data_IF_728720396014
#
_entry.id   IF_728720396014
#
_cell.length_a   1.000
_cell.length_b   1.000
_cell.length_c   1.000
_cell.angle_alpha   90.00
_cell.angle_beta   90.00
_cell.angle_gamma   90.00
#
_symmetry.space_group_name_H-M   'P 1'
#
loop_
_entity.id
_entity.type
_entity.pdbx_description
1 polymer ?
#
# COMPACT_ATOMS: atom_id res chain seq x y z
N UNK A 1 1.73 2.82 1.10
CA UNK A 1 0.99 3.66 2.14
C UNK A 1 -0.44 4.31 2.47
N UNK A 2 -0.72 4.59 3.31
CA UNK A 2 -2.57 4.88 3.94
C UNK A 2 -2.30 6.24 3.71
N UNK A 3 -3.21 6.83 2.61
CA UNK A 3 -4.01 8.13 2.65
C UNK A 3 -5.25 8.29 3.31
N UNK A 4 -5.00 9.31 4.85
CA UNK A 4 -5.61 9.33 5.50
C UNK A 4 -5.98 10.94 5.51
N UNK A 5 -7.27 12.16 5.89
CA UNK A 5 -7.32 13.45 5.77
C UNK A 5 -6.40 13.91 6.31
N UNK A 6 -6.34 13.95 7.66
CA UNK A 6 -5.21 14.48 8.43
C UNK A 6 -3.87 13.75 8.90
N UNK A 7 -3.84 12.74 8.61
CA UNK A 7 -2.52 11.83 9.03
C UNK A 7 -2.32 10.57 7.33
N UNK A 8 -1.17 10.53 7.15
CA UNK A 8 -0.89 9.84 5.99
C UNK A 8 0.24 8.92 6.20
N UNK A 9 0.10 7.78 7.15
CA UNK A 9 0.89 6.39 7.27
C UNK A 9 1.98 5.82 5.90
N UNK A 10 3.14 5.68 6.28
CA UNK A 10 4.23 5.07 5.61
C UNK A 10 4.54 4.03 6.27
N UNK A 11 5.03 3.25 5.03
CA UNK A 11 5.84 1.94 5.17
C UNK A 11 6.59 1.78 4.12
N UNK A 12 8.01 1.10 4.53
CA UNK A 12 9.16 0.38 3.69
C UNK A 12 9.35 -0.79 3.73
N UNK A 13 9.50 -1.19 2.60
CA UNK A 13 9.35 -3.04 2.10
C UNK A 13 10.27 -3.12 0.84
N UNK A 14 11.42 -4.16 1.41
CA UNK A 14 12.01 -4.95 0.26
C UNK A 14 11.31 -6.19 -0.91
N UNK A 15 11.42 -6.06 -1.98
CA UNK A 15 10.50 -7.16 -2.27
C UNK A 15 11.10 -8.09 -2.76
N UNK A 16 12.54 -8.30 -2.19
CA UNK A 16 13.43 -9.80 -2.47
C UNK A 16 13.24 -10.62 -1.00
N UNK A 17 13.01 -9.84 0.04
CA UNK A 17 13.36 -10.70 1.46
C UNK A 17 11.86 -10.75 1.38
N UNK A 18 10.47 -9.98 1.22
CA UNK A 18 9.30 -10.06 1.54
C UNK A 18 9.05 -9.11 3.39
N UNK A 19 10.45 -8.49 3.38
CA UNK A 19 10.43 -7.84 4.93
C UNK A 19 10.07 -6.25 4.67
N UNK A 20 8.88 -6.13 5.28
CA UNK A 20 7.80 -5.09 5.63
C UNK A 20 7.87 -3.98 7.07
N UNK A 21 8.33 -2.70 7.10
CA UNK A 21 8.25 -1.88 8.12
C UNK A 21 7.65 -0.78 8.27
N UNK A 22 6.57 -0.06 9.34
CA UNK A 22 6.95 0.68 9.60
C UNK A 22 7.01 1.79 9.66
N UNK A 23 7.12 3.13 8.60
CA UNK A 23 8.08 4.16 8.62
C UNK A 23 7.89 5.30 9.67
N UNK A 24 6.70 5.89 9.28
CA UNK A 24 6.14 6.96 9.67
C UNK A 24 4.96 7.36 9.44
N UNK A 25 4.45 8.48 10.24
CA UNK A 25 3.20 8.97 10.10
C UNK A 25 3.14 11.02 9.83
N UNK A 26 2.75 11.46 8.52
CA UNK A 26 2.85 12.76 8.32
C UNK A 26 1.85 12.85 8.58
N UNK A 27 1.28 14.22 9.41
CA UNK A 27 0.84 14.93 9.99
C UNK A 27 0.58 16.25 9.17
N UNK A 28 0.09 16.06 7.94
CA UNK A 28 -0.55 17.33 7.29
C UNK A 28 -1.91 17.20 7.05
N UNK A 29 -2.61 17.99 6.84
CA UNK A 29 -3.93 18.01 6.43
C UNK A 29 -3.99 17.65 4.81
N UNK A 30 -4.81 16.94 4.82
CA UNK A 30 -5.03 16.59 2.81
C UNK A 30 -5.29 17.97 2.46
N UNK A 31 -6.38 18.68 2.58
CA UNK A 31 -7.16 19.76 2.03
C UNK A 31 -6.49 21.10 1.91
N UNK A 32 -5.06 21.18 3.31
CA UNK A 32 -4.33 22.30 3.66
C UNK A 32 -3.59 22.68 2.02
N UNK A 33 -3.69 23.84 2.02
CA UNK A 33 -3.18 24.45 0.53
C UNK A 33 -3.50 23.31 -1.01
N UNK A 34 -4.25 23.05 -0.99
CA UNK A 34 -4.79 22.23 -2.02
C UNK A 34 -4.05 20.61 -2.28
N UNK A 35 -3.48 20.55 -1.11
CA UNK A 35 -2.49 19.06 -0.75
C UNK A 35 -1.48 19.16 -1.46
N UNK A 36 -0.70 20.50 -1.81
CA UNK A 36 0.56 20.30 -2.50
C UNK A 36 1.51 20.09 -1.18
N UNK A 37 1.09 20.52 0.48
CA UNK A 37 2.17 20.48 1.16
C UNK A 37 2.50 18.97 1.45
N UNK A 38 0.88 18.43 1.80
CA UNK A 38 1.01 16.55 1.86
C UNK A 38 1.46 15.77 0.70
N UNK A 39 1.64 16.30 -0.43
CA UNK A 39 2.45 15.75 -1.48
C UNK A 39 3.68 15.99 -1.16
N UNK A 40 4.24 17.34 -1.41
CA UNK A 40 5.22 17.44 -1.16
C UNK A 40 6.30 16.45 0.25
N UNK A 41 5.50 16.33 1.55
CA UNK A 41 5.96 15.71 2.41
C UNK A 41 6.22 14.30 2.38
N UNK A 42 5.26 13.89 1.31
CA UNK A 42 5.10 12.27 1.10
C UNK A 42 6.43 12.10 0.29
N UNK A 43 6.24 13.34 -0.68
CA UNK A 43 7.60 13.07 -1.99
C UNK A 43 8.81 12.83 -1.48
N UNK A 44 9.27 13.96 0.02
CA UNK A 44 10.60 14.06 0.33
C UNK A 44 10.80 12.79 0.64
N UNK A 45 9.81 11.68 1.77
CA UNK A 45 10.06 10.36 2.29
C UNK A 45 10.26 9.51 1.62
N UNK A 46 9.33 9.75 0.38
CA UNK A 46 10.29 8.77 -0.44
C UNK A 46 11.19 8.51 -0.95
N UNK A 47 11.95 10.05 -1.67
CA UNK A 47 13.33 10.45 -2.19
C UNK A 47 14.29 10.14 -1.21
N UNK A 48 13.60 10.14 0.16
CA UNK A 48 14.83 9.61 1.10
C UNK A 48 14.60 8.07 1.67
N UNK A 49 13.43 7.53 1.06
CA UNK A 49 13.97 6.15 0.94
C UNK A 49 14.48 4.87 -0.04
N UNK A 50 14.10 5.71 -1.44
CA UNK A 50 14.36 5.00 -2.44
C UNK A 50 15.33 5.77 -3.26
N UNK A 51 15.66 7.01 -2.84
CA UNK A 51 16.67 7.72 -3.68
C UNK A 51 15.73 9.10 -4.32
N UNK A 52 16.36 10.12 -4.77
CA UNK A 52 15.71 10.90 -5.78
C UNK A 52 15.68 10.82 -7.11
N UNK A 53 17.10 10.14 -7.62
CA UNK A 53 16.82 9.70 -9.33
C UNK A 53 16.10 8.11 -9.56
N UNK A 54 15.39 8.12 -10.08
CA UNK A 54 14.29 7.28 -10.17
C UNK A 54 15.20 6.03 -11.55
N UNK A 55 15.91 7.10 -12.27
CA UNK A 55 16.38 5.70 -13.39
C UNK A 55 17.66 5.08 -12.31
N UNK A 56 18.37 5.54 -11.30
CA UNK A 56 19.26 4.94 -10.68
C UNK A 56 18.91 4.19 -9.47
N UNK A 57 17.61 4.42 -9.40
CA UNK A 57 17.57 3.99 -8.16
C UNK A 57 16.16 3.16 -7.85
N UNK A 58 16.10 1.78 -8.34
CA UNK A 58 14.59 0.82 -8.35
C UNK A 58 13.88 0.96 -7.78
N UNK A 59 12.83 1.71 -7.38
CA UNK A 59 11.48 1.22 -6.08
C UNK A 59 10.41 2.53 -6.26
N UNK A 60 9.78 1.73 -6.36
CA UNK A 60 7.83 1.52 -6.44
C UNK A 60 7.61 2.18 -5.17
N UNK A 61 5.98 2.90 -5.48
CA UNK A 61 5.16 3.38 -4.69
C UNK A 61 3.94 2.56 -4.17
N UNK A 62 3.68 2.13 -3.43
CA UNK A 62 2.50 1.41 -3.45
C UNK A 62 0.77 2.26 -2.43
N UNK A 63 -0.02 3.02 -3.11
CA UNK A 63 -1.04 3.31 -2.33
C UNK A 63 -2.37 2.46 -2.04
N UNK A 64 -2.65 2.57 -1.01
CA UNK A 64 -4.13 1.80 -0.01
C UNK A 64 -5.26 2.43 -0.78
N UNK A 65 -6.29 1.50 -1.52
CA UNK A 65 -7.57 2.05 -2.10
C UNK A 65 -8.47 1.80 -1.61
N UNK A 66 -9.24 2.43 -0.72
CA UNK A 66 -10.37 2.24 0.20
C UNK A 66 -11.80 1.52 -0.75
N UNK A 67 -12.19 0.98 -1.48
CA UNK A 67 -12.83 0.18 -2.39
C UNK A 67 -14.26 0.08 -1.40
N UNK A 68 -15.44 0.29 -2.02
CA UNK A 68 -16.69 -0.02 -1.00
C UNK A 68 -16.64 -2.07 -1.24
N UNK A 69 -17.65 -2.65 -0.47
CA UNK A 69 -17.18 -3.77 0.08
C UNK A 69 -18.20 -4.93 -1.67
N UNK A 70 -18.76 -3.43 -2.24
CA UNK A 70 -19.46 -4.07 -3.83
C UNK A 70 -18.72 -4.19 -4.60
N UNK A 71 -17.28 -3.63 -4.63
CA UNK A 71 -16.37 -2.89 -5.14
C UNK A 71 -16.46 -1.76 -6.14
N UNK A 72 -17.71 -1.63 -5.74
CA UNK A 72 -17.85 0.00 -6.49
C UNK A 72 -16.76 1.02 -6.18
N UNK A 73 -16.88 2.32 -7.06
CA UNK A 73 -15.95 3.21 -6.38
C UNK A 73 -16.43 4.29 -5.74
N UNK A 74 -16.32 4.64 -4.63
CA UNK A 74 -16.30 5.72 -3.75
C UNK A 74 -15.78 7.29 -4.20
N UNK A 75 -16.16 8.10 -3.76
CA UNK A 75 -15.61 9.49 -3.54
C UNK A 75 -14.19 9.50 -3.05
N UNK A 76 -14.12 8.84 -2.49
CA UNK A 76 -12.34 8.20 -1.14
C UNK A 76 -11.61 7.71 -2.13
N UNK A 77 -12.16 6.96 -2.98
CA UNK A 77 -11.17 6.22 -4.11
C UNK A 77 -10.22 7.21 -5.49
N UNK A 78 -11.43 7.81 -5.66
CA UNK A 78 -10.99 9.20 -6.16
C UNK A 78 -10.18 10.42 -5.99
N UNK A 79 -10.55 10.34 -4.73
CA UNK A 79 -9.57 11.58 -3.87
C UNK A 79 -7.93 10.35 -4.33
N UNK A 80 -8.24 9.26 -4.05
CA UNK A 80 -7.26 8.58 -3.18
C UNK A 80 -6.24 8.61 -4.89
N UNK A 81 -6.80 8.10 -5.66
CA UNK A 81 -6.20 8.01 -7.06
C UNK A 81 -5.50 9.65 -7.80
N UNK A 82 -6.75 10.36 -7.88
CA UNK A 82 -5.92 11.69 -8.21
C UNK A 82 -4.98 12.05 -6.97
N UNK A 83 -4.72 11.69 -6.01
CA UNK A 83 -3.05 12.00 -5.38
C UNK A 83 -2.33 10.76 -5.56
N UNK A 84 -2.59 9.50 -6.33
CA UNK A 84 -1.85 8.84 -6.75
C UNK A 84 -0.59 9.22 -7.88
N UNK A 85 -2.09 9.96 -8.94
CA UNK A 85 -0.98 10.70 -9.83
C UNK A 85 -0.70 11.93 -9.70
N UNK A 86 -0.90 12.37 -8.81
CA UNK A 86 -0.09 13.97 -8.71
C UNK A 86 1.42 13.19 -8.21
N UNK A 87 1.46 12.46 -7.07
CA UNK A 87 2.34 11.93 -6.74
C UNK A 87 3.56 10.79 -7.69
N UNK A 88 3.22 9.83 -9.04
CA UNK A 88 3.54 9.53 -9.70
C UNK A 88 4.18 11.07 -10.80
N UNK A 89 3.69 11.85 -10.92
CA UNK A 89 3.95 13.03 -11.63
C UNK A 89 5.45 13.66 -10.84
N UNK A 90 5.05 14.12 -9.77
CA UNK A 90 6.30 14.68 -8.94
C UNK A 90 7.61 13.58 -8.73
N UNK A 91 7.38 12.41 -8.50
CA UNK A 91 8.55 11.35 -8.28
C UNK A 91 9.11 10.60 -9.76
N UNK A 92 8.18 10.86 -10.99
CA UNK A 92 8.79 10.29 -11.97
C UNK A 92 8.77 8.71 -12.25
N UNK A 93 7.85 7.89 -10.73
CA UNK A 93 7.94 6.21 -10.36
C UNK A 93 6.68 5.86 -10.66
N UNK A 94 6.60 4.93 -10.87
CA UNK A 94 5.06 4.21 -10.77
C UNK A 94 4.75 4.18 -9.22
N UNK A 95 3.59 4.76 -9.39
CA UNK A 95 2.62 4.19 -8.28
C UNK A 95 1.55 3.23 -8.22
N UNK A 96 1.47 1.95 -7.32
CA UNK A 96 0.68 0.80 -7.63
C UNK A 96 -0.30 1.01 -6.66
N UNK A 97 -1.61 0.89 -7.20
CA UNK A 97 -2.60 0.49 -6.10
C UNK A 97 -3.33 -0.71 -5.22
N UNK A 98 -2.89 -0.95 -4.31
CA UNK A 98 -4.05 -2.12 -3.51
C UNK A 98 -4.83 -2.01 -2.98
N UNK A 99 -5.73 -2.35 -3.61
CA UNK A 99 -7.05 -2.80 -2.54
C UNK A 99 -7.21 -3.18 -1.30
N UNK A 100 -7.76 -2.03 -0.13
CA UNK A 100 -7.24 -2.43 1.08
C UNK A 100 -8.54 -3.34 1.72
N UNK A 101 -9.55 -3.32 1.23
CA UNK A 101 -10.66 -4.26 1.47
C UNK A 101 -10.02 -6.24 1.64
N UNK A 102 -9.35 -6.36 1.09
CA UNK A 102 -8.10 -7.50 1.54
C UNK A 102 -7.01 -7.70 2.34
N UNK A 103 -6.84 -6.50 2.97
CA UNK A 103 -5.34 -6.41 3.90
C UNK A 103 -6.17 -7.18 5.44
N UNK A 104 -4.99 -7.85 5.65
CA UNK A 104 -4.71 -8.72 6.96
C UNK A 104 -4.26 -7.90 8.23
N UNK A 105 -4.66 -6.13 7.85
CA UNK A 105 -4.50 -5.68 8.56
C UNK A 105 -5.16 -5.75 10.34
N UNK A 106 -5.99 -5.82 10.21
CA UNK A 106 -6.57 -6.23 11.53
C UNK A 106 -5.82 -7.55 12.23
N UNK A 107 -5.53 -8.63 11.63
CA UNK A 107 -4.47 -9.93 12.40
C UNK A 107 -3.51 -9.00 12.63
N UNK A 108 -2.70 -8.18 12.12
CA UNK A 108 -1.33 -7.88 12.62
C UNK A 108 -1.58 -6.60 13.73
N UNK A 109 -2.35 -5.89 13.27
CA UNK A 109 -2.58 -5.11 14.51
C UNK A 109 -2.57 -5.62 16.26
N UNK A 110 -3.30 -6.61 16.08
CA UNK A 110 -3.41 -7.32 17.54
C UNK A 110 -2.74 -8.09 18.10
N UNK A 111 -1.70 -8.45 17.00
CA UNK A 111 0.06 -9.10 17.67
C UNK A 111 0.42 -7.71 17.52
N UNK A 112 0.65 -6.79 16.83
CA UNK A 112 1.80 -5.69 17.30
C UNK A 112 1.01 -4.64 18.56
N UNK A 113 0.30 -4.85 19.21
CA UNK A 113 -0.53 -4.27 20.13
C UNK A 113 0.31 -4.49 21.22
N UNK A 114 0.58 -5.62 21.86
CA UNK A 114 1.64 -6.23 23.36
C UNK A 114 2.68 -5.01 22.99
N UNK A 115 2.61 -4.43 24.33
CA UNK A 115 3.23 -3.55 25.14
C UNK A 115 3.43 -2.27 24.31
N UNK A 116 2.64 -1.68 23.68
CA UNK A 116 2.23 -0.31 23.76
C UNK A 116 1.61 0.34 24.37
N UNK A 117 1.62 1.98 24.89
CA UNK A 117 0.87 2.52 25.45
C UNK A 117 -0.23 2.67 24.04
N UNK A 118 -1.25 3.55 24.95
CA UNK A 118 -2.38 3.72 24.02
C UNK A 118 -2.34 4.85 23.08
N UNK A 119 -1.38 6.02 23.59
CA UNK A 119 -1.05 7.04 22.52
C UNK A 119 0.15 6.36 21.40
N UNK A 120 1.17 5.64 21.63
CA UNK A 120 1.78 5.25 20.74
C UNK A 120 1.27 3.99 19.64
N UNK A 121 0.34 3.60 20.41
CA UNK A 121 -0.57 2.86 19.39
C UNK A 121 -1.16 3.92 18.18
N UNK A 122 -1.70 4.81 18.73
CA UNK A 122 -2.54 5.90 17.81
C UNK A 122 -1.61 6.07 16.83
N UNK A 123 -0.38 7.20 17.31
CA UNK A 123 0.81 7.66 16.77
C UNK A 123 0.96 6.41 15.60
N UNK A 124 1.43 5.17 15.72
CA UNK A 124 1.82 3.89 15.00
C UNK A 124 0.81 3.39 14.11
N UNK A 125 -0.40 3.89 14.46
CA UNK A 125 -1.55 3.28 13.63
C UNK A 125 -1.58 3.48 12.11
N UNK A 126 -1.53 4.28 11.64
CA UNK A 126 -1.57 4.86 10.00
C UNK A 126 -0.08 4.17 9.53
N UNK A 127 0.70 4.79 10.22
CA UNK A 127 1.92 3.46 9.79
C UNK A 127 1.94 1.74 9.74
N UNK A 128 1.74 1.21 10.63
CA UNK A 128 1.47 -0.10 10.78
C UNK A 128 0.13 -0.47 9.45
N UNK A 129 -0.87 0.51 9.13
CA UNK A 129 -2.22 0.36 7.97
C UNK A 129 -1.13 0.50 6.82
N UNK A 130 -0.16 1.04 6.55
CA UNK A 130 0.33 1.09 5.38
C UNK A 130 1.07 0.23 5.31
N UNK A 131 2.04 -0.46 6.45
CA UNK A 131 2.60 -1.55 6.17
C UNK A 131 1.93 -3.22 6.08
N UNK A 132 0.81 -3.45 6.12
CA UNK A 132 -0.21 -4.50 5.98
C UNK A 132 -0.66 -4.16 4.54
N UNK A 133 -0.94 -2.78 4.08
CA UNK A 133 -1.02 -2.67 2.84
C UNK A 133 -0.10 -3.01 1.86
N UNK A 134 0.85 -2.90 2.10
CA UNK A 134 2.41 -2.85 1.40
C UNK A 134 3.03 -4.47 1.85
N UNK A 135 2.49 -4.98 2.75
CA UNK A 135 2.46 -6.80 2.91
C UNK A 135 1.81 -7.72 1.90
N UNK A 136 0.59 -7.41 1.94
CA UNK A 136 -0.31 -7.56 1.06
C UNK A 136 -0.37 -7.42 -0.34
N UNK A 137 0.58 -6.34 -1.06
CA UNK A 137 0.87 -5.96 -2.01
C UNK A 137 2.19 -7.09 -2.43
N UNK A 138 3.17 -6.79 -1.68
CA UNK A 138 4.29 -7.91 -1.88
C UNK A 138 4.19 -9.71 -2.08
N UNK A 139 3.15 -10.11 -1.26
CA UNK A 139 2.75 -11.19 -1.13
C UNK A 139 1.89 -11.52 -2.32
N UNK A 140 0.74 -10.65 -2.99
CA UNK A 140 0.09 -10.98 -4.21
C UNK A 140 1.00 -11.10 -5.34
N UNK A 141 2.47 -9.81 -5.36
CA UNK A 141 2.89 -10.05 -6.54
C UNK A 141 3.88 -11.78 -6.56
N UNK A 142 4.00 -11.72 -5.28
CA UNK A 142 4.78 -13.11 -5.20
C UNK A 142 4.25 -14.31 -5.44
N UNK A 143 3.17 -14.14 -5.26
CA UNK A 143 2.05 -15.43 -5.42
C UNK A 143 1.73 -15.35 -7.36
N UNK A 144 1.71 -13.92 -7.44
CA UNK A 144 1.61 -13.68 -9.63
C UNK A 144 2.91 -14.00 -10.34
N UNK A 145 3.83 -14.34 -9.35
CA UNK A 145 5.14 -14.52 -10.36
C UNK A 145 5.83 -16.12 -9.79
N UNK A 146 5.41 -17.28 -9.40
CA UNK A 146 5.60 -18.36 -9.30
C UNK A 146 4.42 -19.27 -10.23
N UNK A 147 5.25 -19.82 -10.67
CA UNK A 147 5.34 -21.11 -11.40
C UNK A 147 4.11 -21.67 -11.03
N UNK A 148 2.88 -22.50 -11.97
CA UNK A 148 1.75 -23.03 -11.58
C UNK A 148 2.51 -24.02 -10.86
N UNK A 149 1.93 -24.57 -9.49
CA UNK A 149 2.48 -26.23 -9.38
C UNK A 149 2.70 -27.30 -9.76
N UNK A 150 3.66 -28.09 -10.79
CA UNK A 150 3.22 -29.81 -11.11
C UNK A 150 2.70 -30.51 -10.28
N UNK A 151 1.15 -30.14 -10.95
CA UNK A 151 0.19 -31.34 -10.12
C UNK A 151 -0.96 -30.44 -10.04
N UNK A 152 -1.41 -29.74 -10.84
CA UNK A 152 -3.26 -29.65 -9.80
C UNK A 152 -3.64 -30.69 -12.06
N UNK A 153 -4.61 -31.35 -11.72
CA UNK A 153 -5.23 -31.99 -12.89
C UNK A 153 -5.59 -31.03 -13.19
N UNK A 154 -5.81 -31.13 -14.99
CA UNK A 154 -6.36 -29.97 -15.37
C UNK A 154 -7.99 -31.16 -16.06
N UNK A 155 -8.69 -30.59 -15.07
CA UNK A 155 -10.19 -31.07 -15.29
C UNK A 155 -11.08 -30.35 -16.68
N UNK A 156 -10.39 -31.01 -17.65
CA UNK A 156 -10.92 -31.08 -18.58
C UNK A 156 -12.47 -31.63 -18.72
N UNK A 157 -13.27 -31.18 -19.68
CA UNK A 157 -15.05 -31.53 -19.14
C UNK A 157 -14.62 -32.85 -20.24
N UNK A 158 -15.21 -33.76 -19.41
CA UNK A 158 -15.21 -34.93 -19.93
C UNK A 158 -16.68 -35.07 -20.96
N UNK A 159 -16.38 -35.34 -22.50
CA UNK A 159 -17.49 -35.30 -23.36
C UNK A 159 -18.52 -36.41 -22.94
N UNK A 160 -19.62 -36.14 -22.56
CA UNK A 160 -20.57 -37.16 -22.60
C UNK A 160 -20.36 -37.48 -23.93
N UNK A 161 -20.69 -38.56 -24.60
CA UNK A 161 -21.12 -39.24 -25.61
C UNK A 161 -21.58 -40.69 -25.56
N UNK A 162 -22.88 -40.50 -25.60
CA UNK A 162 -23.54 -41.38 -25.60
C UNK A 162 -25.27 -41.52 -26.03
#
# INVERSE_FOLDING_TARGET
MDLGDKRTGLASGDSATGVVSPLTVIEVDRQHGGGSPLLEAVARSVEDQLGDNPRLHRGEVVIGVPLNMDGSVGQRVQIVRAFAARLRQRLGRDVHEQDERLTSAQANWDMAQSGLTHQQKKERRDALAAAAILSDYLEARKNATRPPKDGEPKDGPSGWQG
#
